data_IF_750751981848
#
_entry.id   IF_750751981848
#
_cell.length_a   1.000
_cell.length_b   1.000
_cell.length_c   1.000
_cell.angle_alpha   90.00
_cell.angle_beta   90.00
_cell.angle_gamma   90.00
#
_symmetry.space_group_name_H-M   'P 1'
#
loop_
_entity.id
_entity.type
_entity.pdbx_description
1 polymer ?
#
# COMPACT_ATOMS: atom_id res chain seq x y z
N UNK A 1 -7.43 -0.80 -2.86
CA UNK A 1 -7.06 0.38 -1.79
C UNK A 1 -7.08 -0.18 -0.32
N UNK A 2 -5.33 0.48 -0.04
CA UNK A 2 -4.76 0.10 1.17
C UNK A 2 -5.18 1.22 2.14
N UNK A 3 -5.51 1.25 3.69
CA UNK A 3 -5.20 2.44 4.30
C UNK A 3 -6.49 1.99 5.58
N UNK A 4 -6.25 3.39 6.76
CA UNK A 4 -7.40 2.77 7.35
C UNK A 4 -8.52 3.06 7.12
N UNK A 5 -9.84 2.25 7.45
CA UNK A 5 -11.32 2.02 6.78
C UNK A 5 -12.00 2.82 8.30
N UNK A 6 -12.66 3.40 7.76
CA UNK A 6 -13.85 3.85 8.10
C UNK A 6 -15.35 3.88 7.65
N UNK A 7 -16.52 4.10 8.21
CA UNK A 7 -17.53 3.73 7.56
C UNK A 7 -18.29 4.36 6.56
N UNK A 8 -17.49 5.98 6.13
CA UNK A 8 -17.20 6.32 4.76
C UNK A 8 -16.43 5.86 4.10
N UNK A 9 -15.70 5.44 4.23
CA UNK A 9 -14.55 5.19 3.75
C UNK A 9 -14.36 4.01 3.74
N UNK A 10 -14.78 2.87 3.39
CA UNK A 10 -14.38 1.53 3.24
C UNK A 10 -13.19 1.48 2.49
N UNK A 11 -11.71 0.28 2.62
CA UNK A 11 -11.12 0.05 2.13
C UNK A 11 -10.69 -1.58 2.30
N UNK A 12 -10.19 -1.96 0.96
CA UNK A 12 -10.03 -3.44 0.79
C UNK A 12 -8.77 -4.46 1.80
N UNK A 13 -8.02 -3.19 2.28
CA UNK A 13 -7.29 -3.71 3.16
C UNK A 13 -7.46 -2.97 4.08
N UNK A 14 -7.57 -2.90 4.94
CA UNK A 14 -7.54 -2.04 6.86
C UNK A 14 -6.34 -2.20 7.67
N UNK A 15 -5.23 -1.42 7.35
CA UNK A 15 -4.33 -1.80 7.98
C UNK A 15 -4.02 -0.80 9.27
N UNK A 16 -5.26 -0.74 10.02
CA UNK A 16 -5.83 0.00 11.27
C UNK A 16 -6.00 -1.67 12.31
N UNK A 17 -6.06 -2.68 11.47
CA UNK A 17 -5.78 -3.79 12.26
C UNK A 17 -5.20 -4.31 13.18
N UNK A 18 -3.73 -3.56 12.21
CA UNK A 18 -2.18 -4.24 12.79
C UNK A 18 -1.09 -2.96 13.12
N UNK A 19 -1.98 -1.94 13.87
CA UNK A 19 -0.81 -1.09 14.46
C UNK A 19 -1.82 0.31 14.54
N UNK A 20 -0.89 1.42 15.06
CA UNK A 20 -1.41 2.82 15.32
C UNK A 20 -2.28 3.03 14.33
N UNK A 21 -3.69 3.13 13.99
CA UNK A 21 -4.45 3.36 12.69
C UNK A 21 -3.80 4.97 12.52
N UNK A 22 -3.68 6.08 13.59
CA UNK A 22 -3.52 7.28 13.92
C UNK A 22 -2.59 7.03 12.80
N UNK A 23 -1.35 6.67 12.21
CA UNK A 23 -0.24 6.66 11.62
C UNK A 23 -0.60 6.61 10.42
N UNK A 24 -1.90 6.19 9.51
CA UNK A 24 -1.95 6.17 8.64
C UNK A 24 -3.02 6.20 7.80
N UNK A 25 -2.71 6.62 6.52
CA UNK A 25 -4.00 7.65 5.73
C UNK A 25 -5.27 6.76 5.38
N UNK A 26 -6.75 7.35 5.55
CA UNK A 26 -7.71 6.68 5.76
C UNK A 26 -7.77 5.76 3.79
N UNK A 27 -7.06 6.80 3.26
CA UNK A 27 -6.52 6.11 1.44
C UNK A 27 -5.17 6.41 1.93
N UNK A 28 -3.98 5.10 2.18
CA UNK A 28 -2.96 5.36 2.28
C UNK A 28 -1.87 4.63 0.74
N UNK A 29 -2.42 3.54 -0.13
CA UNK A 29 -1.78 2.96 -0.97
C UNK A 29 -2.88 2.23 -2.47
N UNK A 30 -2.83 2.38 -3.68
CA UNK A 30 -3.39 2.07 -3.87
C UNK A 30 -2.48 0.70 -4.95
N UNK A 31 -3.00 -0.82 -4.90
CA UNK A 31 -2.19 -1.60 -5.96
C UNK A 31 -3.60 -1.81 -6.86
N UNK A 32 -2.56 -2.15 -7.75
CA UNK A 32 -3.52 -2.33 -9.38
C UNK A 32 -2.54 -2.99 -10.35
N UNK A 33 -2.89 -3.71 -10.60
CA UNK A 33 -2.70 -3.90 -11.99
C UNK A 33 -2.76 -3.52 -13.50
N UNK A 34 -1.36 -3.29 -14.36
CA UNK A 34 -1.40 -2.53 -15.65
C UNK A 34 -2.22 -3.49 -16.42
N UNK A 35 -3.37 -3.28 -17.27
CA UNK A 35 -3.77 -3.60 -17.80
C UNK A 35 -2.90 -4.10 -19.02
N UNK A 36 -1.81 -3.23 -19.72
CA UNK A 36 -1.02 -3.70 -21.02
C UNK A 36 0.07 -4.52 -20.33
N UNK A 37 0.84 -4.39 -19.72
CA UNK A 37 2.04 -4.70 -19.36
C UNK A 37 1.99 -6.13 -18.22
N UNK A 38 0.46 -6.14 -17.63
CA UNK A 38 0.41 -7.05 -16.70
C UNK A 38 1.28 -6.90 -15.41
N UNK A 39 1.79 -5.58 -15.00
CA UNK A 39 2.52 -5.67 -13.87
C UNK A 39 1.49 -5.32 -13.01
N UNK A 40 2.03 -5.36 -11.47
CA UNK A 40 1.35 -4.76 -10.64
C UNK A 40 2.29 -4.07 -10.19
N UNK A 41 1.49 -2.31 -9.78
CA UNK A 41 2.24 -0.61 -9.30
C UNK A 41 1.31 -0.70 -7.87
N UNK A 42 1.77 -0.24 -7.22
CA UNK A 42 1.69 0.48 -5.95
C UNK A 42 1.76 2.05 -6.30
N UNK A 43 0.77 2.51 -6.32
CA UNK A 43 0.59 4.68 -5.78
C UNK A 43 0.79 4.51 -4.45
N UNK A 44 1.39 5.37 -3.90
CA UNK A 44 1.12 5.80 -2.53
C UNK A 44 0.19 6.96 -2.75
N UNK A 45 -0.63 6.93 -2.21
CA UNK A 45 -1.80 8.63 -1.95
C UNK A 45 -2.13 9.20 -0.92
N UNK A 46 -2.12 8.48 0.22
CA UNK A 46 -1.56 8.79 1.58
C UNK A 46 -0.49 10.36 1.96
N UNK A 47 -1.05 10.35 3.19
CA UNK A 47 0.63 11.93 3.38
C UNK A 47 2.27 10.60 4.37
N UNK A 48 1.73 9.74 4.69
CA UNK A 48 3.13 8.91 5.23
C UNK A 48 3.67 8.78 3.61
N UNK A 49 4.78 8.24 3.67
CA UNK A 49 5.98 7.95 2.83
C UNK A 49 5.99 6.02 3.23
N UNK A 50 5.49 5.22 2.43
CA UNK A 50 5.46 3.61 2.08
C UNK A 50 6.92 3.36 1.57
N UNK A 51 7.31 2.38 2.20
CA UNK A 51 8.56 1.63 1.33
C UNK A 51 8.71 0.50 0.91
N UNK A 52 9.13 0.40 -0.43
CA UNK A 52 8.90 -0.76 -1.10
C UNK A 52 10.24 -1.40 -1.32
N UNK A 53 10.32 -2.94 -0.55
CA UNK A 53 11.92 -3.29 -0.76
C UNK A 53 12.92 -2.23 -0.63
N UNK A 54 12.84 -1.33 0.55
CA UNK A 54 13.67 -0.51 1.26
C UNK A 54 13.58 0.66 0.87
N UNK A 55 13.21 0.85 -0.26
CA UNK A 55 13.23 2.17 -1.24
C UNK A 55 11.57 3.49 -0.86
N UNK A 56 11.97 4.38 -0.57
CA UNK A 56 11.17 5.19 -0.28
C UNK A 56 10.42 5.48 -1.66
N UNK A 57 9.29 5.75 -1.78
CA UNK A 57 7.90 6.05 -1.96
C UNK A 57 7.25 7.18 -1.42
N UNK A 58 7.63 8.13 -1.99
CA UNK A 58 6.72 9.12 -1.24
C UNK A 58 4.90 9.82 -1.88
N UNK A 59 4.26 10.69 -1.36
CA UNK A 59 3.02 10.79 -2.05
C UNK A 59 3.13 11.03 -3.50
N UNK A 60 1.74 10.50 -3.98
CA UNK A 60 1.45 10.83 -5.81
C UNK A 60 2.50 9.64 -6.37
N UNK A 61 3.87 9.17 -6.22
CA UNK A 61 4.89 8.47 -6.45
C UNK A 61 4.22 7.23 -7.12
N UNK A 62 4.43 6.05 -8.11
CA UNK A 62 4.06 5.20 -7.67
C UNK A 62 5.69 3.91 -8.45
N UNK A 63 5.50 2.99 -7.97
CA UNK A 63 6.61 1.59 -8.09
C UNK A 63 5.89 0.94 -8.67
N UNK A 64 6.77 -0.31 -9.53
CA UNK A 64 6.07 -1.33 -9.51
C UNK A 64 6.67 -2.71 -8.23
N UNK A 65 6.02 -3.56 -8.23
CA UNK A 65 5.76 -4.85 -7.14
C UNK A 65 6.06 -5.93 -8.31
N UNK A 66 7.03 -6.06 -7.26
CA UNK A 66 7.33 -7.77 -7.82
C UNK A 66 7.16 -8.83 -6.80
N UNK A 67 6.61 -10.16 -7.17
CA UNK A 67 6.41 -11.01 -6.32
C UNK A 67 7.41 -11.25 -5.19
N UNK A 68 7.44 -11.18 -3.68
CA UNK A 68 7.46 -11.04 -2.67
C UNK A 68 8.66 -9.16 -2.34
N UNK A 69 7.99 -8.64 -2.96
CA UNK A 69 7.87 -7.20 -2.23
C UNK A 69 7.31 -7.51 -0.83
N UNK A 70 8.63 -6.24 -0.21
CA UNK A 70 8.12 -5.98 1.00
C UNK A 70 7.99 -4.47 1.10
N UNK A 71 6.44 -4.59 1.37
CA UNK A 71 5.69 -3.15 1.62
C UNK A 71 6.11 -2.90 2.96
N UNK A 72 6.35 -1.90 3.36
CA UNK A 72 6.55 -1.25 4.99
C UNK A 72 5.39 0.17 4.71
N UNK A 73 4.54 0.51 5.87
CA UNK A 73 3.75 1.59 6.17
C UNK A 73 4.00 2.02 7.26
N UNK A 74 4.81 2.73 8.39
CA UNK A 74 5.07 2.76 9.43
C UNK A 74 5.55 2.12 10.19
N UNK A 75 5.09 0.81 10.94
CA UNK A 75 5.32 0.05 11.90
C UNK A 75 4.59 -1.64 11.23
N UNK A 76 4.16 -1.50 10.29
CA UNK A 76 3.17 -2.61 9.65
C UNK A 76 4.10 -2.73 8.16
N UNK A 77 4.87 -4.63 8.14
CA UNK A 77 5.60 -4.65 6.82
C UNK A 77 4.54 -5.80 6.29
N UNK A 78 4.25 -5.63 5.10
CA UNK A 78 3.31 -6.68 4.16
C UNK A 78 4.12 -7.33 3.56
N UNK A 79 3.75 -8.41 2.28
CA UNK A 79 4.81 -9.32 1.74
C UNK A 79 3.76 -9.15 0.62
N UNK A 80 3.85 -8.85 -0.48
CA UNK A 80 3.13 -9.06 -1.86
C UNK A 80 3.24 -10.10 -2.29
N UNK A 81 2.41 -10.71 -3.02
CA UNK A 81 2.30 -12.18 -3.33
C UNK A 81 1.70 -12.41 -4.80
N UNK A 82 1.89 -12.69 -5.96
CA UNK A 82 1.03 -13.17 -7.12
C UNK A 82 1.19 -14.48 -6.81
N UNK A 83 -0.84 -14.76 -6.85
CA UNK A 83 -0.95 -16.65 -7.29
C UNK A 83 -1.37 -17.05 -6.01
N UNK A 84 -1.75 -16.53 -4.47
CA UNK A 84 -2.49 -17.25 -3.88
C UNK A 84 -4.08 -17.37 -3.98
#
# INVERSE_FOLDING_TARGET
>A
MLGRSTPREPVDLDLSLEGPAEKVSRRQAVIARDPTTGYFEMTNVGARTVFVDGKALGTNNRTRLNDNSIIQIAIIRLVFRIGQ
#
